data_IF_583205252693
#
_entry.id   IF_583205252693
#
_cell.length_a   1.000
_cell.length_b   1.000
_cell.length_c   1.000
_cell.angle_alpha   90.00
_cell.angle_beta   90.00
_cell.angle_gamma   90.00
#
_symmetry.space_group_name_H-M   'P 1'
#
loop_
_entity.id
_entity.type
_entity.pdbx_description
1 polymer ?
#
# COMPACT_ATOMS: atom_id res chain seq x y z
N UNK A 1 1.57 -15.16 20.00
CA UNK A 1 0.97 -15.58 18.47
C UNK A 1 0.07 -16.26 18.81
N UNK A 2 -0.38 -17.21 19.28
CA UNK A 2 -1.32 -18.39 19.69
C UNK A 2 -2.57 -17.75 20.92
N UNK A 3 -2.18 -16.81 21.20
CA UNK A 3 -3.32 -15.62 22.20
C UNK A 3 -4.23 -15.26 20.71
N UNK A 4 -3.09 -14.59 20.37
CA UNK A 4 -3.72 -13.35 19.57
C UNK A 4 -4.26 -14.12 18.28
N UNK A 5 -4.07 -14.84 17.72
CA UNK A 5 -4.27 -15.83 16.75
C UNK A 5 -5.60 -16.38 17.13
N UNK A 6 -5.69 -16.59 18.09
CA UNK A 6 -6.92 -16.91 18.56
C UNK A 6 -8.44 -16.46 19.24
N UNK A 7 -7.69 -14.81 19.51
CA UNK A 7 -8.64 -13.98 19.84
C UNK A 7 -9.51 -13.17 18.79
N UNK A 8 -8.64 -13.78 17.53
CA UNK A 8 -8.92 -13.13 15.92
C UNK A 8 -10.52 -13.81 15.39
N UNK A 9 -11.01 -12.87 14.45
CA UNK A 9 -11.87 -13.42 13.42
C UNK A 9 -11.05 -14.18 12.66
N UNK A 10 -10.12 -13.67 12.14
CA UNK A 10 -9.44 -13.66 10.61
C UNK A 10 -8.06 -13.16 11.11
N UNK A 11 -6.78 -13.74 9.87
CA UNK A 11 -5.66 -12.91 10.30
C UNK A 11 -4.62 -12.80 8.91
N UNK A 12 -4.48 -11.20 8.71
CA UNK A 12 -4.26 -10.43 7.22
C UNK A 12 -2.96 -10.34 7.57
N UNK A 13 -2.08 -10.86 6.53
CA UNK A 13 -0.48 -10.90 6.71
C UNK A 13 0.00 -9.83 5.29
N UNK A 14 0.08 -8.43 6.01
CA UNK A 14 0.36 -7.21 4.91
C UNK A 14 1.86 -7.46 4.36
N UNK A 15 2.91 -7.85 5.38
CA UNK A 15 4.35 -8.39 5.02
C UNK A 15 4.86 -9.47 5.24
N UNK A 16 5.17 -10.48 4.98
CA UNK A 16 6.34 -11.39 5.62
C UNK A 16 7.39 -11.83 4.53
N UNK A 17 8.93 -11.48 5.29
CA UNK A 17 9.77 -12.69 4.55
C UNK A 17 9.48 -14.50 5.11
N UNK A 18 10.07 -14.52 3.94
CA UNK A 18 9.78 -16.65 3.91
C UNK A 18 10.20 -17.06 5.41
N UNK A 19 11.13 -16.31 6.36
CA UNK A 19 10.96 -16.78 7.49
C UNK A 19 10.79 -15.83 8.76
N UNK A 20 9.58 -15.42 8.53
CA UNK A 20 8.46 -14.39 9.61
C UNK A 20 8.12 -14.81 10.39
N UNK A 21 7.98 -14.19 12.17
CA UNK A 21 7.64 -14.78 13.03
C UNK A 21 5.96 -14.60 12.44
N UNK A 22 5.33 -13.60 11.45
CA UNK A 22 3.52 -13.75 11.07
C UNK A 22 3.97 -14.41 10.29
N UNK A 23 4.51 -15.62 10.07
CA UNK A 23 3.79 -16.60 9.09
C UNK A 23 3.61 -17.83 10.69
N UNK A 24 4.68 -17.69 11.37
CA UNK A 24 4.03 -18.30 12.97
C UNK A 24 2.89 -18.26 13.15
N UNK A 25 2.19 -16.73 13.48
CA UNK A 25 1.28 -16.51 13.68
C UNK A 25 -0.04 -17.08 12.79
N UNK A 26 0.29 -17.25 11.37
CA UNK A 26 -0.49 -17.58 10.39
C UNK A 26 -1.16 -18.99 10.59
N UNK A 27 -0.11 -19.90 10.73
CA UNK A 27 -0.13 -21.01 10.68
C UNK A 27 -0.94 -21.39 11.68
N UNK A 28 -0.52 -20.73 13.48
CA UNK A 28 -0.91 -21.49 14.80
C UNK A 28 -2.78 -20.82 14.01
N UNK A 29 -3.18 -19.89 13.19
CA UNK A 29 -4.34 -19.39 13.01
C UNK A 29 -5.07 -20.57 11.95
N UNK A 30 -4.57 -20.94 11.27
CA UNK A 30 -4.91 -22.38 10.24
C UNK A 30 -5.15 -23.51 11.63
N UNK A 31 -4.45 -23.59 12.23
CA UNK A 31 -4.37 -24.98 13.08
C UNK A 31 -5.38 -24.61 13.92
N UNK A 32 -5.99 -23.31 14.27
CA UNK A 32 -7.33 -22.71 15.36
C UNK A 32 -8.34 -22.48 14.62
N UNK A 33 -8.55 -23.38 12.98
CA UNK A 33 -9.66 -23.02 12.59
C UNK A 33 -9.86 -21.50 12.12
N UNK A 34 -8.97 -20.55 11.58
CA UNK A 34 -9.17 -19.23 11.49
C UNK A 34 -8.71 -19.08 9.89
N UNK A 35 -9.81 -18.02 9.18
CA UNK A 35 -9.71 -17.90 7.93
C UNK A 35 -7.83 -16.52 7.73
N UNK A 36 -7.14 -17.33 6.95
CA UNK A 36 -5.69 -16.73 6.78
C UNK A 36 -6.08 -15.02 5.21
N UNK A 37 -5.33 -14.52 5.11
CA UNK A 37 -5.42 -13.46 4.04
C UNK A 37 -4.21 -12.77 3.99
N UNK A 38 -4.02 -12.80 3.00
CA UNK A 38 -2.32 -12.46 2.69
C UNK A 38 -2.50 -11.48 1.28
N UNK A 39 -1.65 -10.12 1.73
CA UNK A 39 -1.27 -9.23 0.82
C UNK A 39 -0.48 -9.56 -0.47
N UNK A 40 -0.73 -9.79 -1.77
CA UNK A 40 0.09 -10.05 -2.96
C UNK A 40 1.27 -9.19 -2.99
N UNK A 41 2.40 -9.68 -3.13
CA UNK A 41 3.39 -8.66 -3.79
C UNK A 41 4.45 -9.19 -4.53
N UNK A 42 5.42 -7.88 -5.07
CA UNK A 42 6.50 -8.52 -6.23
C UNK A 42 7.00 -9.95 -5.55
N UNK A 43 7.56 -10.35 -6.78
CA UNK A 43 8.27 -11.72 -6.44
C UNK A 43 9.89 -11.39 -6.02
N UNK A 44 10.07 -10.00 -6.88
CA UNK A 44 11.41 -9.52 -6.46
C UNK A 44 11.39 -9.04 -5.35
N UNK A 45 10.60 -8.27 -4.57
CA UNK A 45 10.10 -8.05 -3.07
C UNK A 45 10.31 -9.14 -2.29
N UNK A 46 11.88 -9.21 -1.00
CA UNK A 46 12.13 -9.86 0.39
C UNK A 46 10.78 -9.91 1.14
N UNK A 47 10.23 -8.47 1.36
CA UNK A 47 8.90 -8.62 1.53
C UNK A 47 7.58 -9.32 1.57
N UNK A 48 7.75 -9.52 0.02
CA UNK A 48 6.19 -10.02 -0.24
C UNK A 48 6.46 -11.86 -0.36
N UNK A 49 7.90 -12.17 -0.21
CA UNK A 49 8.00 -13.64 -0.25
C UNK A 49 6.91 -14.92 0.36
N UNK A 50 6.51 -14.17 1.92
CA UNK A 50 6.28 -15.14 2.41
C UNK A 50 4.60 -14.87 2.63
N UNK A 51 3.66 -13.73 1.65
CA UNK A 51 3.03 -13.44 1.81
C UNK A 51 2.20 -14.53 0.45
N UNK A 52 3.31 -14.40 -0.88
CA UNK A 52 2.89 -15.09 -1.82
C UNK A 52 2.86 -16.82 -1.64
N UNK A 53 4.11 -16.86 -0.91
CA UNK A 53 3.49 -18.47 -0.41
C UNK A 53 2.77 -18.85 0.49
N UNK A 54 2.06 -17.88 1.42
CA UNK A 54 0.76 -18.42 1.84
C UNK A 54 -0.09 -18.17 0.74
N UNK A 55 -0.75 -17.97 0.14
CA UNK A 55 -1.80 -17.45 -1.18
C UNK A 55 -1.13 -18.81 -2.34
N UNK A 56 -0.70 -19.11 -2.13
CA UNK A 56 0.16 -20.20 -3.22
C UNK A 56 -0.76 -21.83 -2.21
N UNK A 57 -0.21 -21.64 -1.03
CA UNK A 57 -0.74 -22.77 0.12
C UNK A 57 -2.34 -22.84 0.27
N UNK A 58 -3.16 -21.58 0.15
CA UNK A 58 -4.54 -21.57 -0.18
C UNK A 58 -4.89 -20.47 1.05
N UNK A 59 -4.18 -19.47 1.11
CA UNK A 59 -4.63 -18.26 1.71
C UNK A 59 -5.21 -17.54 1.19
N UNK A 60 -6.24 -16.90 1.67
CA UNK A 60 -7.12 -15.81 0.71
C UNK A 60 -6.23 -14.38 0.33
N UNK A 61 -6.20 -14.29 -1.18
CA UNK A 61 -5.84 -13.09 -1.40
C UNK A 61 -6.43 -11.86 -1.05
N UNK A 62 -5.72 -10.93 0.01
CA UNK A 62 -6.27 -9.51 0.34
C UNK A 62 -5.61 -8.35 -1.17
N UNK A 63 -6.94 -8.14 -2.00
CA UNK A 63 -6.52 -6.80 -2.22
C UNK A 63 -7.02 -5.72 -2.53
N UNK A 64 -7.74 -5.78 -1.71
CA UNK A 64 -8.73 -4.74 -1.04
C UNK A 64 -9.05 -5.23 0.47
N UNK A 65 -9.23 -4.17 1.41
CA UNK A 65 -10.10 -4.00 2.61
C UNK A 65 -11.67 -5.03 2.25
N UNK A 66 -12.36 -4.49 1.19
CA UNK A 66 -13.50 -5.41 0.90
C UNK A 66 -13.57 -6.48 1.09
N UNK A 67 -12.58 -7.03 0.75
CA UNK A 67 -12.50 -8.60 0.54
C UNK A 67 -12.75 -9.46 2.11
N UNK A 68 -11.92 -8.62 2.93
CA UNK A 68 -11.65 -9.16 4.78
C UNK A 68 -13.41 -9.48 4.82
N UNK A 69 -13.81 -7.97 4.49
CA UNK A 69 -15.14 -7.22 5.01
C UNK A 69 -16.58 -8.07 4.71
N UNK A 70 -16.49 -8.90 3.39
CA UNK A 70 -17.46 -9.26 2.84
C UNK A 70 -17.39 -10.93 3.01
N UNK A 71 -15.68 -11.45 3.26
CA UNK A 71 -15.77 -12.61 4.15
C UNK A 71 -16.24 -12.68 5.73
N UNK A 72 -15.87 -11.53 6.33
CA UNK A 72 -16.44 -11.68 7.70
C UNK A 72 -18.40 -11.60 7.80
N UNK A 73 -18.77 -11.54 6.66
CA UNK A 73 -20.12 -10.86 6.59
C UNK A 73 -20.59 -9.56 6.91
N UNK A 74 -19.42 -8.50 7.31
CA UNK A 74 -19.67 -7.23 7.63
C UNK A 74 -20.37 -6.42 6.12
N UNK A 75 -21.41 -6.19 6.45
CA UNK A 75 -22.17 -5.49 5.11
C UNK A 75 -21.68 -3.30 5.60
N UNK A 76 -20.58 -3.52 4.69
CA UNK A 76 -20.07 -1.87 4.53
C UNK A 76 -21.42 -1.06 4.15
N UNK A 77 -21.87 -0.77 4.65
CA UNK A 77 -22.81 0.17 4.58
C UNK A 77 -22.53 1.87 3.32
N UNK A 78 -21.22 2.02 3.54
CA UNK A 78 -20.93 2.76 2.45
C UNK A 78 -19.84 1.98 1.83
N UNK A 79 -19.34 1.98 0.74
CA UNK A 79 -18.31 2.15 -0.14
C UNK A 79 -17.28 2.96 0.98
N UNK A 80 -16.21 2.55 1.20
CA UNK A 80 -14.83 3.13 1.40
C UNK A 80 -14.55 3.97 0.41
N UNK A 81 -15.30 4.84 -0.57
CA UNK A 81 -14.77 5.71 -1.94
C UNK A 81 -13.63 5.90 -1.11
N UNK A 82 -12.46 5.36 -1.60
CA UNK A 82 -11.15 5.68 -1.78
C UNK A 82 -11.23 6.44 -3.02
N UNK A 83 -11.64 7.82 -2.45
CA UNK A 83 -11.35 9.12 -3.34
C UNK A 83 -9.90 8.91 -4.90
N UNK A 84 -10.74 8.10 -5.70
CA UNK A 84 -9.08 7.98 -6.44
C UNK A 84 -9.28 9.58 -6.61
N UNK A 85 -8.41 10.18 -6.05
CA UNK A 85 -8.07 11.94 -6.69
C UNK A 85 -8.18 11.95 -7.47
N UNK A 86 -8.99 12.75 -8.32
CA UNK A 86 -9.15 13.06 -9.79
C UNK A 86 -8.16 13.64 -10.43
N UNK A 87 -7.28 13.14 -10.81
CA UNK A 87 -5.57 13.35 -11.48
C UNK A 87 -5.78 14.26 -12.77
N UNK A 88 -7.16 14.05 -13.41
CA UNK A 88 -7.70 14.72 -14.74
C UNK A 88 -8.08 15.84 -14.39
N UNK A 89 -8.46 16.40 -12.88
CA UNK A 89 -8.54 17.92 -12.83
C UNK A 89 -7.13 18.59 -12.78
N UNK A 90 -5.95 18.33 -12.37
CA UNK A 90 -4.80 18.62 -12.33
C UNK A 90 -4.50 19.43 -13.28
N UNK A 91 -3.71 20.41 -13.69
CA UNK A 91 -3.53 21.47 -14.60
C UNK A 91 -2.15 20.54 -15.20
N UNK A 92 -1.67 20.78 -16.41
CA UNK A 92 -0.55 20.35 -17.53
C UNK A 92 0.71 19.93 -16.49
N UNK A 93 1.22 20.92 -16.19
CA UNK A 93 2.48 20.91 -15.43
C UNK A 93 2.60 20.12 -13.91
N UNK A 94 1.27 19.89 -13.03
CA UNK A 94 1.14 19.18 -12.02
C UNK A 94 0.89 17.73 -12.66
N UNK A 95 0.26 17.36 -13.85
CA UNK A 95 0.15 15.98 -14.11
C UNK A 95 1.44 15.59 -14.93
N UNK A 96 2.72 16.36 -15.50
CA UNK A 96 3.52 16.00 -15.61
C UNK A 96 4.52 15.76 -14.27
N UNK A 97 4.68 16.77 -13.21
CA UNK A 97 5.35 16.14 -12.00
C UNK A 97 4.60 14.87 -10.94
N UNK A 98 3.45 15.00 -11.11
CA UNK A 98 2.78 14.15 -10.70
C UNK A 98 2.80 12.41 -11.09
N UNK A 99 3.03 12.51 -12.59
CA UNK A 99 3.52 11.15 -13.12
C UNK A 99 4.94 10.86 -13.38
N UNK A 100 5.75 11.47 -13.16
CA UNK A 100 7.39 11.04 -12.31
C UNK A 100 7.21 10.62 -11.17
N UNK A 101 6.00 10.98 -10.10
CA UNK A 101 6.34 10.21 -8.65
C UNK A 101 5.51 8.71 -8.87
N UNK A 102 6.05 7.96 -7.76
CA UNK A 102 5.81 6.63 -6.97
C UNK A 102 4.86 6.57 -5.98
N UNK A 103 4.83 5.87 -5.45
CA UNK A 103 4.52 5.23 -3.82
C UNK A 103 5.55 5.34 -2.92
N UNK A 104 6.33 4.75 -3.92
CA UNK A 104 7.97 5.22 -3.10
C UNK A 104 9.15 6.53 -3.43
N UNK A 105 8.60 7.20 -2.68
CA UNK A 105 9.34 8.49 -1.89
C UNK A 105 11.04 8.64 -2.90
N UNK A 106 10.69 9.58 -3.71
CA UNK A 106 11.87 9.94 -4.93
C UNK A 106 12.17 10.98 -4.20
N UNK A 107 14.18 11.68 -4.07
CA UNK A 107 14.20 13.02 -4.11
C UNK A 107 13.79 13.89 -5.10
N UNK A 108 13.88 15.50 -4.32
CA UNK A 108 13.22 16.13 -5.53
C UNK A 108 14.09 16.15 -7.00
N UNK A 109 15.68 16.45 -6.54
CA UNK A 109 16.40 16.46 -7.69
C UNK A 109 16.11 15.24 -8.42
N UNK A 110 15.98 14.20 -8.60
CA UNK A 110 15.74 12.97 -9.25
C UNK A 110 14.16 12.95 -9.99
N UNK A 111 13.52 14.14 -9.34
CA UNK A 111 11.99 14.04 -9.91
C UNK A 111 12.63 15.49 -10.86
N UNK A 112 12.84 16.35 -10.54
CA UNK A 112 13.43 17.53 -11.96
C UNK A 112 13.73 17.13 -13.04
N UNK A 113 14.60 16.13 -12.82
CA UNK A 113 15.56 15.39 -13.78
C UNK A 113 14.77 14.77 -14.99
N UNK A 114 13.64 14.22 -14.09
CA UNK A 114 12.53 13.63 -14.94
C UNK A 114 11.67 14.23 -15.25
N UNK A 115 11.17 14.97 -14.97
CA UNK A 115 10.63 16.12 -15.29
C UNK A 115 10.73 17.12 -16.17
N UNK A 116 12.16 17.34 -16.40
CA UNK A 116 13.17 18.49 -17.27
C UNK A 116 12.43 19.81 -16.79
N UNK A 117 12.06 20.08 -15.56
CA UNK A 117 11.83 21.52 -15.05
C UNK A 117 13.21 21.82 -13.83
N UNK A 118 13.14 23.13 -13.63
CA UNK A 118 14.10 23.46 -12.80
C UNK A 118 13.33 23.24 -11.07
N UNK A 119 14.34 23.11 -10.53
CA UNK A 119 14.52 22.29 -8.84
C UNK A 119 13.44 23.30 -7.95
N UNK A 120 13.47 24.43 -8.39
CA UNK A 120 12.46 25.67 -7.88
C UNK A 120 10.67 25.66 -8.40
N UNK A 121 11.10 24.57 -9.39
CA UNK A 121 9.34 24.99 -10.14
C UNK A 121 8.61 23.44 -9.82
N UNK A 122 9.60 22.57 -9.74
CA UNK A 122 9.33 21.33 -8.96
C UNK A 122 8.64 21.24 -8.06
N UNK A 123 9.42 22.20 -6.88
CA UNK A 123 9.25 22.32 -5.59
C UNK A 123 7.90 23.00 -5.62
N UNK A 124 7.50 24.24 -6.04
CA UNK A 124 6.39 24.48 -6.52
C UNK A 124 5.06 23.97 -6.34
N UNK A 125 5.15 23.35 -7.67
CA UNK A 125 4.00 22.68 -7.87
C UNK A 125 4.31 21.28 -6.67
N UNK A 126 5.13 20.76 -6.26
CA UNK A 126 4.87 19.36 -4.85
C UNK A 126 4.03 20.20 -3.52
N UNK A 127 4.40 21.08 -3.57
CA UNK A 127 4.00 22.11 -2.21
C UNK A 127 2.62 22.02 -2.57
N UNK A 128 1.95 22.47 -3.99
CA UNK A 128 0.54 23.07 -4.34
C UNK A 128 0.02 21.26 -3.95
N UNK A 129 0.61 20.32 -4.97
CA UNK A 129 0.21 18.64 -4.70
C UNK A 129 -0.03 18.19 -3.60
N UNK A 130 0.89 18.67 -2.47
CA UNK A 130 0.99 18.33 -1.01
C UNK A 130 -0.17 19.01 -0.25
N UNK A 131 -0.53 20.29 -0.64
CA UNK A 131 -1.68 21.08 -0.40
C UNK A 131 -3.03 20.30 -0.53
N UNK A 132 -2.68 20.12 -1.67
CA UNK A 132 -4.13 19.38 -2.76
C UNK A 132 -4.39 17.90 -1.72
N UNK A 133 -3.33 17.39 -1.07
CA UNK A 133 -3.25 16.00 -0.35
C UNK A 133 -2.84 14.76 -1.45
N UNK A 134 -2.50 15.25 -2.85
CA UNK A 134 -2.33 14.09 -3.76
C UNK A 134 -0.60 13.25 -3.43
N UNK A 135 0.51 14.70 -2.28
CA UNK A 135 1.64 14.34 -2.35
C UNK A 135 2.12 13.85 -0.85
N UNK A 136 2.31 13.20 -0.27
CA UNK A 136 3.40 13.22 0.69
C UNK A 136 4.70 13.61 0.30
N UNK A 137 5.06 14.49 1.76
CA UNK A 137 6.83 14.83 2.00
C UNK A 137 7.22 13.99 2.81
N UNK A 138 8.17 13.47 2.67
CA UNK A 138 9.29 12.96 4.15
C UNK A 138 10.54 14.02 4.45
N UNK A 139 10.80 13.75 5.14
CA UNK A 139 12.36 14.55 5.36
C UNK A 139 13.40 14.68 4.52
N UNK A 140 14.04 15.57 4.57
CA UNK A 140 15.00 15.34 3.24
C UNK A 140 14.82 15.57 1.46
N UNK A 141 13.46 15.84 1.33
CA UNK A 141 13.25 16.36 0.35
C UNK A 141 12.91 15.18 -0.53
N UNK A 142 12.16 14.39 0.06
CA UNK A 142 11.53 12.96 -0.66
C UNK A 142 10.25 13.57 -0.22
N UNK A 143 9.46 12.90 -1.69
CA UNK A 143 8.33 13.30 -2.28
C UNK A 143 7.60 11.79 -2.82
N UNK A 144 6.58 11.32 -2.91
CA UNK A 144 5.77 9.88 -2.94
C UNK A 144 4.33 10.58 -3.34
N UNK A 145 3.51 9.63 -4.18
CA UNK A 145 1.92 9.82 -3.98
C UNK A 145 1.36 8.86 -3.14
N UNK A 146 0.28 9.87 -2.64
CA UNK A 146 -0.57 9.78 -1.65
C UNK A 146 -1.65 8.94 -2.01
N UNK A 147 -1.59 7.65 -1.34
CA UNK A 147 -2.96 6.72 -1.31
C UNK A 147 -4.20 7.64 -1.11
#
# INVERSE_FOLDING_TARGET
>A
NRIISGLSDAILVVEAKEKSGSLITAELGLDQGKEIFAVPGRITDHLSGGCNRLIQQGAHMAISPNDILEYLGVKCGKRLIIHEKNVNALAKPEKMVYACLDFKAKHLEKISDQCGMSISECMGILLELELQGYVFRTANHYYGKKI
#
